data_IF_728119220802
#
_entry.id   IF_728119220802
#
_cell.length_a   1.000
_cell.length_b   1.000
_cell.length_c   1.000
_cell.angle_alpha   90.00
_cell.angle_beta   90.00
_cell.angle_gamma   90.00
#
_symmetry.space_group_name_H-M   'P 1'
#
loop_
_entity.id
_entity.type
_entity.pdbx_description
1 polymer ?
#
# COMPACT_ATOMS: atom_id res chain seq x y z
N UNK A 1 0.57 -18.15 9.20
CA UNK A 1 1.65 -17.10 9.65
C UNK A 1 2.20 -16.61 11.34
N UNK A 2 2.56 -17.16 11.70
CA UNK A 2 3.41 -16.39 13.43
C UNK A 2 2.65 -15.18 13.66
N UNK A 3 2.32 -14.89 15.04
CA UNK A 3 1.90 -13.87 15.52
C UNK A 3 3.09 -12.97 15.37
N UNK A 4 4.64 -13.34 15.50
CA UNK A 4 4.93 -12.18 15.97
C UNK A 4 5.48 -11.49 14.58
N UNK A 5 5.90 -12.54 13.46
CA UNK A 5 6.24 -12.25 12.31
C UNK A 5 5.43 -11.32 11.53
N UNK A 6 3.93 -11.65 11.63
CA UNK A 6 3.10 -10.42 11.18
C UNK A 6 2.84 -8.99 11.98
N UNK A 7 3.31 -8.98 13.18
CA UNK A 7 3.45 -7.75 14.05
C UNK A 7 4.30 -7.12 13.17
N UNK A 8 5.52 -7.63 13.14
CA UNK A 8 6.75 -7.16 12.52
C UNK A 8 6.24 -6.55 10.94
N UNK A 9 5.84 -7.20 10.06
CA UNK A 9 4.92 -7.32 9.02
C UNK A 9 4.51 -5.98 8.92
N UNK A 10 3.48 -5.85 9.22
CA UNK A 10 2.69 -4.88 9.73
C UNK A 10 3.30 -3.50 9.86
N UNK A 11 3.87 -3.38 10.74
CA UNK A 11 5.04 -2.64 11.53
C UNK A 11 5.94 -1.63 9.81
N UNK A 12 6.14 -2.66 8.95
CA UNK A 12 6.65 -2.29 8.18
C UNK A 12 5.92 -1.47 6.88
N UNK A 13 4.51 -2.57 6.95
CA UNK A 13 3.67 -1.74 6.23
C UNK A 13 3.15 -0.36 6.63
N UNK A 14 3.05 0.03 7.83
CA UNK A 14 2.68 1.02 8.61
C UNK A 14 3.25 2.01 8.05
N UNK A 15 5.25 2.09 7.98
CA UNK A 15 6.11 2.41 7.84
C UNK A 15 6.46 2.58 6.13
N UNK A 16 5.84 2.44 5.40
CA UNK A 16 5.58 2.68 4.05
C UNK A 16 4.18 3.29 3.81
N UNK A 17 3.21 2.98 4.43
CA UNK A 17 2.17 3.71 4.59
C UNK A 17 2.07 5.69 4.89
N UNK A 18 3.05 5.66 6.14
CA UNK A 18 3.25 6.98 6.58
C UNK A 18 4.26 7.38 5.32
N UNK A 19 5.18 6.86 5.01
CA UNK A 19 6.09 7.27 4.36
C UNK A 19 5.67 7.97 3.33
N UNK A 20 4.70 7.38 2.19
CA UNK A 20 3.99 7.65 1.52
C UNK A 20 2.79 8.86 1.64
N UNK A 21 2.08 9.29 2.40
CA UNK A 21 1.53 10.33 2.87
C UNK A 21 2.45 11.57 3.26
N UNK A 22 3.41 11.26 4.28
CA UNK A 22 4.36 12.34 4.64
C UNK A 22 5.30 12.83 3.12
N UNK A 23 5.90 12.19 2.32
CA UNK A 23 6.33 12.49 1.50
C UNK A 23 5.03 13.38 0.07
N UNK A 24 4.13 12.45 -0.18
CA UNK A 24 3.32 13.07 -0.93
C UNK A 24 2.40 14.35 -0.76
N UNK A 25 2.56 14.78 0.93
CA UNK A 25 2.27 15.88 1.53
C UNK A 25 3.21 17.53 1.29
N UNK A 26 4.71 16.59 1.59
CA UNK A 26 5.66 17.72 1.15
C UNK A 26 5.44 18.14 -0.14
N UNK A 27 5.41 17.02 -1.33
CA UNK A 27 5.65 17.77 -2.39
C UNK A 27 4.22 18.01 -2.77
N UNK A 28 3.20 18.00 -2.34
CA UNK A 28 2.06 19.05 -2.61
C UNK A 28 2.69 20.48 -1.87
N UNK A 29 3.18 20.91 -0.56
CA UNK A 29 3.29 21.79 0.11
C UNK A 29 4.31 22.77 -0.81
N UNK A 30 5.28 22.13 -1.23
CA UNK A 30 6.13 22.51 -2.35
C UNK A 30 5.93 23.17 -3.75
N UNK A 31 4.91 22.06 -4.25
CA UNK A 31 3.94 23.18 -5.43
C UNK A 31 3.28 24.44 -5.51
N UNK A 32 2.66 24.24 -3.98
CA UNK A 32 1.92 25.36 -3.84
C UNK A 32 2.45 26.62 -3.45
N UNK A 33 3.87 26.02 -2.22
CA UNK A 33 4.62 27.67 -2.34
C UNK A 33 5.40 28.18 -3.17
N UNK A 34 5.65 27.74 -4.20
CA UNK A 34 6.66 28.08 -5.69
C UNK A 34 5.82 28.37 -6.47
N UNK A 35 4.74 29.01 -6.35
CA UNK A 35 3.76 28.95 -7.64
C UNK A 35 4.27 28.61 -8.76
N UNK A 36 4.66 26.92 -8.93
CA UNK A 36 4.97 26.37 -10.39
C UNK A 36 4.36 26.11 -10.92
N UNK A 37 2.71 26.49 -10.69
CA UNK A 37 1.56 26.00 -11.44
C UNK A 37 1.32 27.00 -12.80
N UNK A 38 2.09 28.28 -12.51
CA UNK A 38 1.81 29.36 -13.77
C UNK A 38 3.33 29.12 -14.40
N UNK A 39 4.73 28.38 -13.96
CA UNK A 39 5.64 28.54 -14.88
C UNK A 39 5.73 27.59 -16.17
N UNK A 40 5.61 27.91 -17.61
CA UNK A 40 5.36 27.28 -18.86
C UNK A 40 6.61 26.21 -18.49
N UNK A 41 6.11 24.90 -18.61
CA UNK A 41 7.12 23.93 -18.56
C UNK A 41 8.04 23.83 -19.96
N UNK A 42 9.52 23.41 -19.74
CA UNK A 42 10.15 23.25 -20.75
C UNK A 42 9.23 22.56 -21.89
N UNK A 43 9.42 22.22 -23.19
CA UNK A 43 8.96 21.00 -24.03
C UNK A 43 9.52 19.95 -23.86
N UNK A 44 10.95 19.91 -23.56
CA UNK A 44 11.70 18.94 -23.43
C UNK A 44 11.77 18.31 -21.85
N UNK A 45 10.77 18.58 -21.09
CA UNK A 45 10.88 18.14 -19.57
C UNK A 45 10.42 17.22 -19.58
N UNK A 46 10.86 15.68 -18.89
CA UNK A 46 10.14 14.88 -17.99
C UNK A 46 8.85 15.20 -17.87
N UNK A 47 8.07 13.80 -18.02
CA UNK A 47 6.92 13.99 -17.74
C UNK A 47 6.30 14.49 -16.37
N UNK A 48 6.99 13.54 -14.97
CA UNK A 48 7.26 13.76 -13.78
C UNK A 48 7.89 15.07 -13.46
N UNK A 49 8.81 15.69 -14.19
CA UNK A 49 9.13 17.23 -14.22
C UNK A 49 8.14 18.35 -14.07
N UNK A 50 6.84 17.76 -14.45
CA UNK A 50 6.11 19.09 -14.77
C UNK A 50 5.40 19.36 -13.98
N UNK A 51 4.75 20.28 -12.74
CA UNK A 51 4.26 21.01 -12.14
C UNK A 51 2.93 20.24 -11.95
N UNK A 52 1.88 20.33 -12.93
CA UNK A 52 0.38 19.92 -12.71
C UNK A 52 0.52 18.17 -12.44
N UNK A 53 1.53 17.46 -13.88
CA UNK A 53 1.51 15.76 -13.56
C UNK A 53 2.27 15.96 -12.16
N UNK A 54 2.84 16.40 -11.81
CA UNK A 54 4.00 16.14 -10.12
C UNK A 54 2.56 16.07 -8.75
N UNK A 55 1.68 17.39 -8.94
CA UNK A 55 0.82 17.55 -8.22
C UNK A 55 -0.51 16.13 -8.26
N UNK A 56 -0.48 16.02 -9.44
CA UNK A 56 -1.73 14.61 -9.59
C UNK A 56 -0.84 13.51 -9.12
N UNK A 57 0.35 12.90 -9.42
CA UNK A 57 1.01 12.45 -8.53
C UNK A 57 0.93 12.09 -7.52
N UNK A 58 0.76 13.07 -6.71
CA UNK A 58 1.30 13.76 -5.29
C UNK A 58 0.36 13.21 -4.71
N UNK A 59 -1.28 13.75 -5.29
CA UNK A 59 -1.96 13.97 -5.04
C UNK A 59 -3.22 11.92 -4.31
N UNK A 60 -2.45 11.50 -6.17
CA UNK A 60 -2.06 10.49 -5.48
C UNK A 60 -1.70 9.32 -4.92
N UNK A 61 -0.67 9.33 -4.46
CA UNK A 61 0.26 9.14 -3.76
C UNK A 61 -0.60 9.36 -2.24
N UNK A 62 -1.00 10.41 -1.85
CA UNK A 62 -1.55 10.54 -0.31
C UNK A 62 -3.10 9.34 -0.11
N UNK A 63 -3.88 9.61 -1.26
CA UNK A 63 -5.30 8.81 -1.71
C UNK A 63 -4.86 7.37 -1.19
N UNK A 64 -3.64 7.44 -2.42
CA UNK A 64 -3.42 5.53 -2.13
C UNK A 64 -3.24 5.02 -0.84
N UNK A 65 -1.93 6.18 -0.06
CA UNK A 65 -1.46 5.78 1.32
C UNK A 65 -2.56 6.19 2.37
N UNK A 66 -3.54 6.71 2.19
CA UNK A 66 -4.55 6.72 2.85
C UNK A 66 -5.80 5.31 2.98
N UNK A 67 -5.74 5.06 1.88
CA UNK A 67 -6.43 3.74 1.62
C UNK A 67 -5.45 2.53 2.18
N UNK A 68 -4.12 2.63 1.86
CA UNK A 68 -3.46 1.12 2.19
C UNK A 68 -3.23 0.92 3.56
N UNK A 69 -3.00 2.66 4.43
CA UNK A 69 -2.81 2.67 6.07
C UNK A 69 -4.43 2.38 6.58
N UNK A 70 -5.59 2.51 6.14
CA UNK A 70 -7.03 2.30 6.39
C UNK A 70 -7.11 0.47 6.23
N UNK A 71 -6.13 0.06 5.01
CA UNK A 71 -6.27 -1.40 4.80
C UNK A 71 -5.41 -1.89 5.89
N UNK A 72 -4.65 -1.56 6.47
CA UNK A 72 -3.62 -2.10 7.38
C UNK A 72 -4.10 -2.38 8.87
N UNK A 73 -5.34 -0.94 9.16
CA UNK A 73 -5.85 -0.78 10.67
C UNK A 73 -6.92 -2.06 10.31
N UNK A 74 -7.78 -2.02 9.16
CA UNK A 74 -9.17 -2.80 9.00
C UNK A 74 -8.32 -4.11 8.66
N UNK A 75 -7.52 -4.82 7.99
CA UNK A 75 -6.68 -6.32 8.34
C UNK A 75 -7.49 -6.66 6.04
N UNK A 76 -8.04 -5.48 5.77
CA UNK A 76 -8.52 -5.21 3.97
C UNK A 76 -7.22 -5.47 3.16
N UNK A 77 -7.41 -6.81 2.62
CA UNK A 77 -6.70 -7.00 1.36
C UNK A 77 -6.56 -6.15 0.45
N UNK A 78 -8.26 -5.62 0.48
CA UNK A 78 -8.63 -4.92 -1.43
C UNK A 78 -7.67 -3.60 -1.23
N UNK A 79 -7.82 -3.18 -0.28
CA UNK A 79 -6.96 -1.77 -0.18
C UNK A 79 -5.37 -1.83 -0.35
N UNK A 80 -4.86 -3.07 -0.57
CA UNK A 80 -3.33 -3.15 -1.02
C UNK A 80 -3.65 -2.68 -2.22
N UNK A 81 -4.43 -3.22 -3.28
CA UNK A 81 -4.24 -2.90 -4.00
C UNK A 81 -4.19 -1.38 -4.95
N UNK A 82 -4.95 -0.64 -4.54
CA UNK A 82 -4.25 0.86 -5.15
C UNK A 82 -3.19 1.27 -4.83
N UNK A 83 -2.44 1.03 -4.05
CA UNK A 83 -1.16 1.40 -3.59
C UNK A 83 -0.05 0.62 -4.25
N UNK A 84 -0.24 -0.72 -4.58
CA UNK A 84 0.31 -1.33 -5.33
C UNK A 84 0.60 -0.79 -6.83
N UNK A 85 -0.54 -0.39 -7.17
CA UNK A 85 -0.70 0.21 -8.83
C UNK A 85 -0.39 1.27 -8.95
N UNK A 86 -0.46 2.35 -7.90
CA UNK A 86 0.66 3.94 -8.09
C UNK A 86 1.99 3.71 -8.21
N UNK A 87 2.35 2.49 -6.89
CA UNK A 87 3.90 2.27 -6.92
C UNK A 87 4.39 1.69 -7.95
N UNK A 88 3.95 0.59 -8.55
CA UNK A 88 3.56 0.18 -9.71
C UNK A 88 4.42 1.09 -11.00
N UNK A 89 3.45 1.82 -11.60
CA UNK A 89 3.12 2.87 -12.22
C UNK A 89 4.46 4.07 -11.98
N UNK A 90 4.74 4.60 -10.75
CA UNK A 90 5.87 5.14 -10.91
C UNK A 90 7.03 4.53 -10.88
N UNK A 91 7.48 3.49 -10.49
CA UNK A 91 8.77 2.59 -10.51
C UNK A 91 9.06 2.49 -12.18
N UNK A 92 7.59 2.46 -12.73
CA UNK A 92 7.46 1.82 -14.12
C UNK A 92 8.04 3.62 -14.42
N UNK A 93 7.90 4.51 -14.46
CA UNK A 93 8.32 6.02 -14.75
C UNK A 93 9.65 6.15 -14.97
N UNK A 94 9.73 5.69 -13.48
CA UNK A 94 11.26 5.62 -13.42
C UNK A 94 12.71 4.93 -13.39
N UNK A 95 11.93 3.61 -14.47
CA UNK A 95 12.05 2.54 -14.66
C UNK A 95 13.04 3.33 -16.39
N UNK A 96 11.52 3.66 -17.04
CA UNK A 96 11.57 4.59 -17.98
C UNK A 96 12.99 5.63 -18.35
N UNK A 97 12.97 6.34 -17.34
CA UNK A 97 14.31 7.09 -17.35
C UNK A 97 15.33 7.53 -16.69
N UNK A 98 15.58 6.11 -16.59
CA UNK A 98 16.67 5.27 -15.84
C UNK A 98 17.37 4.50 -16.80
N UNK A 99 16.85 4.17 -18.32
CA UNK A 99 17.13 3.64 -19.73
C UNK A 99 17.23 4.98 -20.28
N UNK A 100 16.62 5.41 -20.60
CA UNK A 100 17.17 6.69 -21.00
C UNK A 100 17.84 7.78 -21.26
N UNK A 101 18.03 7.63 -19.28
CA UNK A 101 19.85 7.97 -19.10
C UNK A 101 20.98 6.72 -19.47
N UNK A 102 20.59 5.77 -19.85
CA UNK A 102 21.43 4.65 -19.99
C UNK A 102 21.99 4.62 -21.39
N UNK A 103 21.00 4.81 -22.24
CA UNK A 103 21.82 5.95 -23.54
C UNK A 103 22.49 7.09 -23.69
N UNK A 104 22.74 7.36 -22.93
CA UNK A 104 23.60 8.50 -23.41
C UNK A 104 25.09 8.37 -22.47
N UNK A 105 25.04 7.19 -21.65
CA UNK A 105 26.05 6.96 -20.12
C UNK A 105 26.61 5.54 -20.52
N UNK A 106 27.81 4.89 -19.90
CA UNK A 106 28.46 4.04 -19.73
C UNK A 106 27.91 2.70 -19.15
N UNK A 107 27.32 1.69 -19.61
CA UNK A 107 26.67 0.83 -18.75
C UNK A 107 26.90 0.22 -17.10
N UNK A 108 28.47 0.12 -16.75
CA UNK A 108 28.98 -0.51 -16.00
C UNK A 108 29.05 1.01 -14.86
N UNK A 109 28.85 1.97 -14.96
CA UNK A 109 29.07 3.67 -14.19
C UNK A 109 27.75 3.99 -14.00
N UNK A 110 26.81 3.78 -14.56
CA UNK A 110 25.04 3.56 -14.21
C UNK A 110 24.94 2.37 -13.19
N UNK A 111 24.99 1.12 -13.74
CA UNK A 111 24.94 -0.03 -12.69
C UNK A 111 25.06 0.08 -10.73
N UNK A 112 26.45 0.52 -11.45
CA UNK A 112 27.61 0.72 -10.34
C UNK A 112 26.96 1.90 -9.22
N UNK A 113 26.27 2.78 -9.57
CA UNK A 113 25.49 4.09 -9.00
C UNK A 113 24.47 3.65 -8.08
N UNK A 114 25.02 4.32 -6.79
CA UNK A 114 23.79 4.02 -5.96
C UNK A 114 22.87 4.28 -5.92
N UNK A 115 22.35 5.11 -6.93
CA UNK A 115 20.64 5.75 -7.90
C UNK A 115 20.02 4.22 -7.94
N UNK A 116 20.53 3.69 -9.30
CA UNK A 116 20.63 1.87 -9.92
C UNK A 116 20.27 1.20 -8.04
N UNK A 117 20.99 0.99 -7.29
CA UNK A 117 21.29 0.01 -5.81
C UNK A 117 19.69 0.41 -5.39
N UNK A 118 19.72 1.93 -5.09
CA UNK A 118 18.34 2.46 -4.32
C UNK A 118 17.00 1.94 -5.22
N UNK A 119 17.13 1.92 -6.35
CA UNK A 119 16.22 1.35 -7.95
C UNK A 119 16.11 0.21 -7.40
N UNK A 120 16.99 -0.57 -7.20
CA UNK A 120 16.02 -2.47 -7.49
C UNK A 120 15.94 -2.63 -5.77
N UNK A 121 16.16 -1.77 -4.88
CA UNK A 121 16.66 -2.72 -3.41
C UNK A 121 14.89 -1.73 -3.13
N UNK A 122 14.51 -0.67 -3.18
CA UNK A 122 13.14 -0.01 -2.72
C UNK A 122 12.14 -1.07 -3.30
N UNK A 123 12.16 -1.39 -4.64
CA UNK A 123 10.66 -2.15 -5.30
C UNK A 123 11.07 -3.36 -4.43
N UNK A 124 12.02 -3.70 -4.62
CA UNK A 124 11.95 -5.33 -3.92
C UNK A 124 11.63 -5.27 -2.44
N UNK A 125 12.11 -4.57 -1.56
CA UNK A 125 11.21 -4.44 -0.21
C UNK A 125 9.87 -4.00 0.16
N UNK A 126 9.60 -3.07 -0.81
CA UNK A 126 8.49 -2.79 -0.64
C UNK A 126 7.37 -3.78 -1.66
N UNK A 127 7.76 -4.27 -2.38
CA UNK A 127 6.57 -5.62 -3.13
C UNK A 127 7.15 -6.10 -2.13
N UNK A 128 8.02 -7.17 -1.47
CA UNK A 128 8.04 -8.01 -0.83
C UNK A 128 7.03 -7.38 0.49
N UNK A 129 7.17 -6.76 1.11
CA UNK A 129 6.36 -6.56 2.14
C UNK A 129 4.65 -6.56 1.72
N UNK A 130 4.41 -6.28 0.85
CA UNK A 130 2.65 -5.83 0.36
C UNK A 130 2.64 -7.67 0.33
N UNK A 131 3.21 -8.43 -0.63
CA UNK A 131 2.87 -9.43 -1.15
C UNK A 131 2.74 -10.37 -0.03
N UNK A 132 3.77 -10.37 1.42
CA UNK A 132 3.37 -10.75 2.71
C UNK A 132 2.53 -10.06 3.07
N UNK A 133 1.98 -8.69 3.20
CA UNK A 133 0.66 -8.14 3.62
C UNK A 133 -0.22 -9.06 2.66
N UNK A 134 -0.30 -8.95 2.00
CA UNK A 134 -1.53 -9.55 1.09
C UNK A 134 -1.89 -11.02 1.41
N UNK A 135 -0.68 -12.21 1.82
CA UNK A 135 -1.26 -13.34 1.82
C UNK A 135 -1.70 -13.30 3.46
N UNK A 136 -0.90 -12.34 4.24
CA UNK A 136 -1.25 -12.18 6.03
C UNK A 136 -2.94 -12.51 5.92
N UNK A 137 -2.91 -10.96 5.32
CA UNK A 137 -5.26 -10.74 5.17
C UNK A 137 -6.14 -11.84 4.76
N UNK A 138 -5.44 -12.58 3.48
CA UNK A 138 -6.07 -13.61 2.94
C UNK A 138 -6.38 -14.96 3.71
N UNK A 139 -5.13 -15.01 4.39
CA UNK A 139 -5.29 -16.40 5.33
C UNK A 139 -5.89 -16.29 6.60
N UNK A 140 -6.32 -15.06 6.87
CA UNK A 140 -7.39 -14.03 8.30
C UNK A 140 -8.52 -14.18 7.77
N UNK A 141 -8.95 -13.72 6.41
CA UNK A 141 -10.30 -14.05 5.93
C UNK A 141 -11.15 -15.29 5.94
N UNK A 142 -10.07 -16.01 5.52
CA UNK A 142 -10.30 -18.05 5.22
C UNK A 142 -10.24 -18.63 6.84
N UNK A 143 -9.64 -18.59 7.98
CA UNK A 143 -9.57 -18.43 9.11
C UNK A 143 -11.07 -18.05 9.51
N UNK A 144 -11.52 -16.80 9.39
CA UNK A 144 -12.91 -16.05 9.87
C UNK A 144 -13.94 -17.14 9.19
N UNK A 145 -14.17 -16.77 7.52
CA UNK A 145 -15.06 -17.84 6.83
C UNK A 145 -15.53 -19.11 7.50
N UNK A 146 -14.12 -19.75 7.49
CA UNK A 146 -14.30 -20.98 8.32
C UNK A 146 -15.19 -21.30 9.45
N UNK A 147 -14.51 -20.36 10.59
CA UNK A 147 -15.29 -20.28 11.59
C UNK A 147 -16.72 -20.07 11.83
N UNK A 148 -17.20 -19.02 10.93
CA UNK A 148 -18.27 -18.59 10.56
C UNK A 148 -19.10 -19.79 10.31
N UNK A 149 -18.67 -20.60 9.18
CA UNK A 149 -19.51 -21.87 8.37
C UNK A 149 -19.51 -22.45 9.72
N UNK A 150 -18.33 -23.06 10.88
CA UNK A 150 -18.89 -23.87 12.22
C UNK A 150 -19.86 -23.06 12.82
N UNK A 151 -19.83 -22.16 13.18
CA UNK A 151 -20.78 -21.25 14.01
C UNK A 151 -22.15 -22.10 13.84
N UNK A 152 -22.31 -21.36 12.23
CA UNK A 152 -23.63 -21.34 11.52
C UNK A 152 -24.11 -23.13 11.41
N UNK A 153 -22.96 -24.06 11.79
CA UNK A 153 -23.73 -25.68 11.70
C UNK A 153 -23.67 -26.20 13.76
N UNK A 154 -23.63 -25.20 14.52
CA UNK A 154 -23.59 -25.48 15.60
C UNK A 154 -25.60 -25.38 15.72
N UNK A 155 -25.69 -26.15 16.66
CA UNK A 155 -27.24 -26.19 16.74
C UNK A 155 -27.66 -25.20 17.42
N UNK A 156 -28.60 -24.78 17.33
CA UNK A 156 -28.98 -23.38 18.53
C UNK A 156 -29.35 -24.10 19.51
N UNK A 157 -29.23 -23.98 20.71
CA UNK A 157 -29.47 -23.96 21.95
C UNK A 157 -30.94 -23.59 21.96
N UNK A 158 -31.74 -23.75 21.96
CA UNK A 158 -33.15 -23.21 22.16
C UNK A 158 -32.86 -23.60 24.13
N UNK A 159 -32.94 -22.72 24.49
CA UNK A 159 -33.14 -23.05 26.50
C UNK A 159 -34.88 -22.49 26.00
N UNK A 160 -35.74 -23.57 26.35
CA UNK A 160 -37.02 -23.63 26.56
C UNK A 160 -37.33 -23.47 28.25
N UNK A 161 -37.90 -22.18 28.24
CA UNK A 161 -37.79 -22.09 29.82
C UNK A 161 -38.57 -23.08 30.51
N UNK A 162 -38.08 -23.50 32.01
CA UNK A 162 -38.73 -24.32 32.76
C UNK A 162 -40.30 -24.44 32.80
N UNK A 163 -40.93 -25.63 32.22
CA UNK A 163 -42.74 -25.31 32.49
C UNK A 163 -42.74 -25.35 34.00
N UNK A 164 -43.41 -24.49 34.96
CA UNK A 164 -43.89 -24.40 36.16
C UNK A 164 -44.72 -25.73 36.41
N UNK A 165 -44.03 -26.73 37.27
CA UNK A 165 -44.30 -27.89 37.87
C UNK A 165 -45.92 -27.37 38.17
N UNK A 166 -46.96 -28.09 37.33
CA UNK A 166 -47.99 -28.73 38.06
C UNK A 166 -48.32 -29.56 39.55
N UNK A 167 -47.89 -28.53 40.29
CA UNK A 167 -47.94 -29.56 41.61
C UNK A 167 -49.65 -29.49 42.05
N UNK A 168 -50.49 -30.16 41.83
CA UNK A 168 -51.89 -30.78 42.62
C UNK A 168 -51.32 -30.74 43.91
N UNK A 169 -51.20 -30.02 45.16
CA UNK A 169 -52.14 -30.52 46.53
C UNK A 169 -52.07 -28.96 47.38
#
# INVERSE_FOLDING_TARGET
>A
MERPLRRYVKAHGYAIAISALFFGCIFVASILNEDQLSRSASEYAFFRSRPLEQLIFSIAWIAAGLIFLLGLICERKEAIFPFATIFLVEWSLVLVQLVSKLEHRDLVEVVLSAEAAVFLLVPLYVGYTLVILYRAFDSQYKDEAVEDIEQARRPVKFFFGEDPDDTYS
#
